data_IF_633219114384
#
_entry.id   IF_633219114384
#
_cell.length_a   1.000
_cell.length_b   1.000
_cell.length_c   1.000
_cell.angle_alpha   90.00
_cell.angle_beta   90.00
_cell.angle_gamma   90.00
#
_symmetry.space_group_name_H-M   'P 1'
#
loop_
_entity.id
_entity.type
_entity.pdbx_description
1 polymer ?
#
# COMPACT_ATOMS: atom_id res chain seq x y z
N UNK A 1 9.95 -0.07 17.96
CA UNK A 1 8.49 -0.45 18.22
C UNK A 1 8.78 -1.95 18.83
N UNK A 2 8.42 -1.87 19.88
CA UNK A 2 8.55 -3.55 20.46
C UNK A 2 6.89 -3.69 20.40
N UNK A 3 6.15 -3.83 20.03
CA UNK A 3 4.93 -4.55 19.68
C UNK A 3 4.30 -6.31 19.54
N UNK A 4 4.36 -6.53 20.73
CA UNK A 4 3.85 -8.48 21.09
C UNK A 4 2.51 -8.32 20.77
N UNK A 5 2.53 -8.80 19.06
CA UNK A 5 1.04 -9.29 18.76
C UNK A 5 1.13 -10.01 18.86
N UNK A 6 0.01 -10.69 19.85
CA UNK A 6 -0.66 -12.24 19.90
C UNK A 6 -1.98 -12.64 18.96
N UNK A 7 -1.49 -12.88 18.31
CA UNK A 7 -2.54 -13.86 17.57
C UNK A 7 -2.34 -15.07 17.64
N UNK A 8 -3.87 -15.30 18.58
CA UNK A 8 -4.33 -17.14 18.86
C UNK A 8 -4.34 -17.66 17.30
N UNK A 9 -3.97 -18.47 17.41
CA UNK A 9 -3.78 -19.52 16.23
C UNK A 9 -3.06 -19.19 14.94
N UNK A 10 -2.01 -18.18 14.99
CA UNK A 10 -1.18 -18.22 13.93
C UNK A 10 0.42 -18.70 14.05
N UNK A 11 1.01 -19.30 13.58
CA UNK A 11 2.50 -20.02 13.13
C UNK A 11 3.18 -18.60 14.24
N UNK A 12 3.22 -19.01 14.91
CA UNK A 12 4.76 -18.11 15.58
C UNK A 12 5.99 -18.31 14.74
N UNK A 13 5.93 -17.15 13.99
CA UNK A 13 7.67 -16.68 13.07
C UNK A 13 8.63 -16.02 14.66
N UNK A 14 9.83 -16.52 15.17
CA UNK A 14 10.27 -16.05 15.57
C UNK A 14 10.67 -14.64 14.85
N UNK A 15 10.82 -13.70 15.62
CA UNK A 15 11.17 -12.19 15.12
C UNK A 15 12.96 -12.38 15.31
N UNK A 16 13.79 -12.94 14.20
CA UNK A 16 15.07 -12.96 14.01
C UNK A 16 15.21 -11.12 13.71
N UNK A 17 16.19 -10.72 14.43
CA UNK A 17 16.26 -8.85 14.62
C UNK A 17 17.23 -8.90 13.45
N UNK A 18 17.49 -8.22 12.39
CA UNK A 18 18.17 -8.13 11.01
C UNK A 18 19.41 -7.34 11.73
N UNK A 19 19.89 -7.36 12.83
CA UNK A 19 21.54 -6.74 13.69
C UNK A 19 21.63 -7.97 13.53
N UNK A 20 21.31 -9.28 14.28
CA UNK A 20 21.75 -10.18 14.61
C UNK A 20 22.30 -11.18 13.79
N UNK A 21 21.54 -11.07 12.39
CA UNK A 21 21.57 -11.75 11.31
C UNK A 21 22.76 -11.38 10.38
N UNK A 22 23.37 -10.16 10.56
CA UNK A 22 24.47 -9.54 9.49
C UNK A 22 25.79 -9.01 10.14
N UNK A 23 26.66 -10.64 10.47
CA UNK A 23 27.62 -10.26 11.06
C UNK A 23 28.87 -10.52 9.76
N UNK A 24 28.38 -10.10 8.50
CA UNK A 24 29.50 -10.42 7.45
C UNK A 24 30.11 -8.80 6.83
N UNK A 25 31.19 -9.14 6.95
CA UNK A 25 32.17 -7.88 6.49
C UNK A 25 31.26 -7.82 4.76
N UNK A 26 30.88 -8.65 3.97
CA UNK A 26 29.74 -8.20 2.82
C UNK A 26 28.96 -7.51 2.69
N UNK A 27 28.74 -6.34 1.67
CA UNK A 27 28.12 -5.45 1.32
C UNK A 27 26.73 -6.21 0.94
N UNK A 28 25.35 -5.82 1.81
CA UNK A 28 23.98 -5.99 1.28
C UNK A 28 23.92 -5.84 -0.30
N UNK A 29 24.03 -6.87 -1.28
CA UNK A 29 24.03 -6.35 -2.69
C UNK A 29 22.36 -6.16 -2.99
N UNK A 30 21.93 -4.92 -3.89
CA UNK A 30 20.73 -4.99 -4.50
C UNK A 30 20.70 -4.70 -5.76
N UNK A 31 19.75 -5.02 -6.16
CA UNK A 31 19.75 -4.33 -8.09
C UNK A 31 18.09 -4.08 -7.90
N UNK A 32 17.62 -2.70 -8.40
CA UNK A 32 16.64 -1.98 -8.44
C UNK A 32 16.25 -1.53 -10.13
N UNK A 33 15.40 -2.52 -10.07
CA UNK A 33 14.47 -1.84 -11.41
C UNK A 33 13.67 -0.75 -11.73
N UNK A 34 14.15 0.73 -12.41
CA UNK A 34 12.99 1.56 -12.60
C UNK A 34 12.59 1.97 -13.62
N UNK A 35 11.34 2.81 -13.82
CA UNK A 35 11.30 3.27 -15.21
C UNK A 35 11.29 4.86 -15.02
N UNK A 36 12.79 5.02 -15.11
CA UNK A 36 13.22 6.48 -15.66
C UNK A 36 12.92 7.18 -16.59
N UNK A 37 12.92 6.01 -17.31
CA UNK A 37 12.73 6.69 -19.07
C UNK A 37 13.66 8.04 -19.37
N UNK A 38 14.79 7.68 -19.08
CA UNK A 38 15.70 8.61 -19.40
C UNK A 38 16.05 8.81 -20.97
N UNK A 39 15.62 7.88 -22.00
CA UNK A 39 16.03 8.05 -23.17
C UNK A 39 14.73 9.07 -23.62
N UNK A 40 13.93 9.71 -22.72
CA UNK A 40 12.77 10.65 -23.37
C UNK A 40 13.26 12.18 -22.80
N UNK A 41 14.24 11.81 -22.18
CA UNK A 41 14.55 13.02 -21.62
C UNK A 41 15.40 13.71 -22.33
N UNK A 42 15.27 15.11 -22.88
CA UNK A 42 15.67 15.73 -23.79
C UNK A 42 16.55 16.48 -23.04
N UNK A 43 18.27 16.87 -22.36
CA UNK A 43 18.54 17.75 -21.52
C UNK A 43 18.69 18.86 -22.01
N UNK A 44 18.96 18.98 -23.29
CA UNK A 44 19.11 20.45 -23.92
C UNK A 44 17.62 21.47 -24.03
N UNK A 45 16.59 20.92 -23.71
CA UNK A 45 15.38 21.48 -23.72
C UNK A 45 14.84 21.45 -22.51
N UNK A 46 15.29 22.64 -22.01
CA UNK A 46 14.88 22.82 -20.46
C UNK A 46 13.62 22.96 -20.30
N UNK A 47 13.06 23.28 -21.33
CA UNK A 47 10.83 23.55 -21.14
C UNK A 47 10.41 21.96 -21.57
N UNK A 48 11.01 21.21 -22.39
CA UNK A 48 10.30 19.91 -22.49
C UNK A 48 10.28 19.06 -21.38
N UNK A 49 11.92 19.10 -20.66
CA UNK A 49 12.22 18.51 -19.41
C UNK A 49 11.25 18.81 -18.41
N UNK A 50 11.31 20.04 -18.46
CA UNK A 50 10.76 20.55 -17.12
C UNK A 50 9.03 19.98 -16.73
N UNK A 51 8.40 20.31 -18.44
CA UNK A 51 6.72 19.76 -18.27
C UNK A 51 6.95 18.39 -18.15
N UNK A 52 8.05 17.32 -18.35
CA UNK A 52 8.28 15.66 -17.85
C UNK A 52 7.88 15.94 -16.71
N UNK A 53 8.98 16.51 -16.43
CA UNK A 53 9.24 16.52 -14.41
C UNK A 53 8.41 17.05 -13.94
N UNK A 54 7.39 17.72 -14.42
CA UNK A 54 6.15 17.98 -13.47
C UNK A 54 5.27 16.54 -13.37
N UNK A 55 4.18 17.25 -12.22
CA UNK A 55 3.39 16.33 -11.86
C UNK A 55 3.61 15.09 -11.57
N UNK A 56 2.67 14.27 -11.29
CA UNK A 56 2.77 12.56 -11.06
C UNK A 56 2.67 11.87 -12.32
N UNK A 57 4.15 11.44 -12.70
CA UNK A 57 3.99 10.60 -14.07
C UNK A 57 5.39 9.63 -13.05
N UNK A 58 5.81 9.00 -14.51
CA UNK A 58 6.86 7.18 -14.12
C UNK A 58 8.48 8.07 -13.84
N UNK A 59 8.81 9.31 -15.12
CA UNK A 59 9.51 9.81 -14.93
C UNK A 59 10.05 10.05 -12.62
N UNK A 60 8.65 10.84 -12.48
CA UNK A 60 8.91 11.51 -10.99
C UNK A 60 8.31 10.58 -9.69
N UNK A 61 7.88 9.41 -9.58
CA UNK A 61 7.48 8.44 -9.31
C UNK A 61 9.02 7.81 -9.47
N UNK A 62 9.50 7.34 -10.01
CA UNK A 62 11.18 6.47 -9.82
C UNK A 62 12.09 7.23 -9.79
N UNK A 63 12.34 8.88 -9.85
CA UNK A 63 13.02 9.81 -9.24
C UNK A 63 12.92 9.99 -7.53
N UNK A 64 11.35 9.56 -7.01
CA UNK A 64 10.96 10.24 -5.76
C UNK A 64 11.29 9.15 -5.32
N UNK A 65 11.27 7.21 -5.70
CA UNK A 65 11.34 6.37 -4.74
C UNK A 65 12.96 6.31 -4.87
N UNK A 66 14.09 6.10 -6.07
CA UNK A 66 15.00 6.78 -5.79
C UNK A 66 15.78 7.11 -4.57
N UNK A 67 15.31 8.89 -4.25
CA UNK A 67 15.69 9.21 -3.79
C UNK A 67 15.74 8.69 -2.21
N UNK A 68 14.05 8.19 -2.14
CA UNK A 68 13.87 7.44 -0.81
C UNK A 68 14.32 6.34 -0.65
N UNK A 69 15.11 5.58 -1.35
CA UNK A 69 16.42 3.80 -1.24
C UNK A 69 17.71 4.76 -1.31
N UNK A 70 18.22 6.08 -1.47
CA UNK A 70 19.21 6.59 -1.18
C UNK A 70 19.35 7.08 0.39
N UNK A 71 18.04 8.06 0.98
CA UNK A 71 18.19 7.79 2.14
C UNK A 71 17.81 6.25 3.15
N UNK A 72 17.26 5.77 2.83
CA UNK A 72 17.54 4.13 2.88
C UNK A 72 18.63 3.75 3.13
N UNK A 73 19.29 3.67 2.20
CA UNK A 73 20.56 3.33 2.27
C UNK A 73 22.00 4.15 3.21
N UNK A 74 21.76 5.66 3.52
CA UNK A 74 22.43 6.19 4.50
C UNK A 74 21.96 5.70 5.63
N UNK A 75 20.69 5.13 6.19
CA UNK A 75 20.27 4.82 7.40
C UNK A 75 20.87 3.58 7.89
N UNK A 76 20.84 2.47 6.56
CA UNK A 76 21.16 1.10 6.93
C UNK A 76 22.92 1.44 7.07
N UNK A 77 23.65 2.17 6.52
CA UNK A 77 25.03 2.28 6.71
C UNK A 77 25.26 3.31 7.84
N UNK A 78 24.74 3.61 8.80
CA UNK A 78 24.45 4.16 9.95
C UNK A 78 24.01 2.93 10.81
N UNK A 79 23.48 2.38 10.75
CA UNK A 79 23.75 1.09 11.70
C UNK A 79 24.75 0.18 11.28
N UNK A 80 25.25 0.43 10.49
CA UNK A 80 26.91 -0.53 10.43
C UNK A 80 26.37 -1.95 8.86
N UNK A 81 25.07 -1.28 8.48
CA UNK A 81 24.47 -2.23 7.15
C UNK A 81 25.12 -1.61 5.93
N UNK A 82 25.88 -2.40 5.49
CA UNK A 82 27.05 -1.50 4.45
C UNK A 82 25.74 -2.16 2.91
N UNK A 83 25.22 -0.92 2.57
CA UNK A 83 24.84 -1.39 1.33
C UNK A 83 24.80 -0.84 0.18
N UNK A 84 24.90 -1.63 -1.28
CA UNK A 84 25.17 -1.21 -2.50
C UNK A 84 24.25 -1.46 -3.32
N UNK A 85 23.70 -0.14 -4.08
CA UNK A 85 22.44 -0.61 -4.91
C UNK A 85 22.69 -0.29 -6.46
N UNK A 86 22.47 -1.20 -7.31
CA UNK A 86 22.30 -1.12 -8.87
C UNK A 86 21.62 -1.07 -9.58
N UNK A 87 21.04 0.44 -9.69
CA UNK A 87 19.88 0.70 -10.86
C UNK A 87 20.09 0.98 -11.89
N UNK A 88 18.93 0.52 -12.27
CA UNK A 88 18.83 0.17 -13.93
C UNK A 88 17.31 0.48 -14.25
N UNK A 89 17.32 1.47 -15.60
CA UNK A 89 16.19 2.37 -15.94
C UNK A 89 15.93 0.70 -17.30
N UNK A 90 14.51 0.58 -16.75
CA UNK A 90 13.49 -0.31 -17.24
C UNK A 90 12.96 0.14 -18.79
N UNK A 91 12.95 1.42 -18.88
CA UNK A 91 12.51 2.17 -19.83
C UNK A 91 10.92 2.07 -20.05
N UNK A 92 10.28 1.25 -19.14
CA UNK A 92 9.07 0.81 -19.16
C UNK A 92 8.92 -0.27 -20.00
N UNK A 93 10.04 -0.98 -20.64
CA UNK A 93 9.63 -1.67 -21.69
C UNK A 93 10.05 -2.69 -21.55
N UNK A 94 9.53 -4.54 -22.12
CA UNK A 94 9.66 -5.65 -21.87
C UNK A 94 10.76 -6.14 -22.27
N UNK A 95 11.55 -5.54 -23.24
CA UNK A 95 12.70 -6.18 -23.98
C UNK A 95 13.89 -5.69 -23.48
N UNK A 96 13.78 -4.23 -23.26
CA UNK A 96 14.88 -3.82 -22.16
C UNK A 96 15.15 -4.66 -20.76
N UNK A 97 14.02 -4.82 -20.21
CA UNK A 97 14.33 -5.93 -18.99
C UNK A 97 14.54 -6.72 -19.20
N UNK A 98 14.04 -7.57 -19.95
CA UNK A 98 14.54 -8.73 -20.45
C UNK A 98 16.15 -9.29 -21.07
N UNK A 99 16.84 -8.34 -21.53
CA UNK A 99 18.23 -7.60 -21.61
C UNK A 99 19.01 -7.72 -20.62
N UNK A 100 18.31 -7.34 -19.41
CA UNK A 100 19.21 -6.47 -18.63
C UNK A 100 18.91 -7.58 -17.43
N UNK A 101 18.10 -8.73 -17.55
CA UNK A 101 18.27 -10.19 -17.03
C UNK A 101 19.31 -11.19 -17.46
N UNK A 102 19.43 -10.82 -18.67
CA UNK A 102 20.41 -11.76 -19.39
C UNK A 102 21.68 -11.40 -19.46
N UNK A 103 21.94 -9.90 -19.19
CA UNK A 103 23.33 -9.97 -18.85
C UNK A 103 23.81 -9.23 -17.91
N UNK A 104 22.99 -9.26 -16.77
CA UNK A 104 23.57 -9.35 -14.96
C UNK A 104 24.21 -10.55 -14.66
N UNK A 105 25.29 -10.12 -14.32
CA UNK A 105 25.67 -11.49 -13.17
C UNK A 105 24.78 -11.43 -12.20
N UNK A 106 23.84 -12.41 -11.58
CA UNK A 106 23.11 -12.78 -10.37
C UNK A 106 23.87 -13.14 -8.92
N UNK A 107 24.88 -13.55 -9.12
CA UNK A 107 26.29 -14.42 -8.04
C UNK A 107 26.25 -13.23 -7.20
N UNK A 108 25.68 -13.14 -5.92
CA UNK A 108 25.96 -12.68 -5.16
C UNK A 108 24.89 -11.18 -4.68
N UNK A 109 23.81 -11.39 -5.39
CA UNK A 109 22.79 -9.86 -5.26
C UNK A 109 22.02 -10.95 -4.03
N UNK A 110 21.53 -10.01 -3.60
CA UNK A 110 20.87 -10.67 -2.28
C UNK A 110 19.37 -10.36 -2.19
N UNK A 111 19.04 -8.99 -2.87
CA UNK A 111 17.34 -8.88 -3.37
C UNK A 111 17.32 -8.05 -4.45
N UNK A 112 16.14 -7.92 -4.99
CA UNK A 112 15.63 -7.46 -6.46
C UNK A 112 14.63 -6.59 -5.72
N UNK A 113 14.87 -5.17 -6.38
CA UNK A 113 13.69 -3.96 -5.93
C UNK A 113 12.84 -3.76 -7.31
N UNK A 114 11.39 -4.29 -7.35
CA UNK A 114 11.19 -4.04 -8.57
C UNK A 114 11.12 -4.96 -9.54
N UNK A 115 10.82 -4.92 -11.05
CA UNK A 115 10.05 -3.31 -11.60
C UNK A 115 8.55 -2.69 -11.18
N UNK A 116 8.69 -1.45 -10.60
CA UNK A 116 7.44 -0.71 -10.00
C UNK A 116 6.15 -0.81 -10.79
N UNK A 117 6.32 -0.68 -12.51
CA UNK A 117 4.99 -1.42 -12.95
C UNK A 117 4.56 -2.63 -12.63
N UNK A 118 3.26 -2.85 -12.34
CA UNK A 118 2.70 -4.44 -11.96
C UNK A 118 2.89 -5.17 -13.21
N UNK A 119 2.57 -4.86 -14.50
CA UNK A 119 2.77 -5.57 -15.57
C UNK A 119 3.91 -6.54 -15.99
N UNK A 120 5.40 -5.41 -15.71
CA UNK A 120 6.40 -5.56 -16.08
C UNK A 120 7.14 -6.43 -15.19
N UNK A 121 6.51 -6.28 -13.44
CA UNK A 121 7.25 -6.89 -12.81
C UNK A 121 6.50 -8.39 -12.61
N UNK A 122 5.08 -8.44 -13.26
CA UNK A 122 4.76 -9.96 -13.18
C UNK A 122 5.24 -10.38 -14.27
N UNK A 123 6.07 -9.94 -15.44
CA UNK A 123 6.30 -10.56 -16.23
C UNK A 123 7.89 -10.78 -16.03
N UNK A 124 8.93 -9.58 -15.03
CA UNK A 124 9.62 -9.96 -14.63
C UNK A 124 9.84 -11.66 -13.70
N UNK A 125 9.07 -11.30 -12.34
CA UNK A 125 8.89 -12.66 -11.32
C UNK A 125 9.08 -13.55 -11.54
N UNK A 126 8.27 -14.11 -13.19
CA UNK A 126 8.34 -15.71 -13.78
C UNK A 126 9.90 -15.83 -14.30
N UNK A 127 10.48 -14.96 -14.35
CA UNK A 127 12.05 -15.63 -15.11
C UNK A 127 13.05 -15.89 -14.18
N UNK A 128 13.21 -17.56 -14.98
CA UNK A 128 13.85 -18.81 -14.37
C UNK A 128 15.35 -18.20 -13.41
N UNK A 129 16.13 -17.26 -14.10
CA UNK A 129 17.45 -17.04 -13.33
C UNK A 129 17.34 -16.17 -12.13
N UNK A 130 16.29 -15.75 -11.79
CA UNK A 130 16.52 -14.83 -10.70
C UNK A 130 15.05 -15.91 -10.24
N UNK A 131 14.94 -16.92 -9.61
CA UNK A 131 13.99 -17.72 -9.16
C UNK A 131 14.84 -18.02 -7.98
N UNK A 132 15.42 -17.72 -7.23
CA UNK A 132 16.66 -17.99 -5.69
C UNK A 132 16.65 -16.51 -5.29
N UNK A 133 16.26 -15.54 -5.97
CA UNK A 133 16.40 -14.36 -5.56
C UNK A 133 15.15 -13.73 -4.96
N UNK A 134 15.92 -13.21 -3.96
CA UNK A 134 14.17 -12.14 -3.06
C UNK A 134 13.79 -11.24 -4.28
N UNK A 135 12.52 -11.03 -4.74
CA UNK A 135 11.79 -10.08 -5.36
C UNK A 135 10.76 -9.16 -4.76
N UNK A 136 11.25 -8.14 -4.51
CA UNK A 136 10.01 -6.89 -4.11
C UNK A 136 9.11 -6.11 -4.68
N UNK A 137 7.83 -6.22 -4.97
CA UNK A 137 7.28 -5.31 -5.40
C UNK A 137 6.99 -4.10 -4.34
N UNK A 138 7.69 -3.32 -4.93
CA UNK A 138 7.38 -2.41 -3.49
C UNK A 138 6.31 -1.06 -3.44
N UNK A 139 5.36 -0.44 -4.59
CA UNK A 139 4.32 -0.07 -4.46
C UNK A 139 3.32 -0.01 -4.63
N UNK A 140 3.22 -1.70 -5.74
CA UNK A 140 1.77 -1.91 -6.39
C UNK A 140 1.24 -2.38 -4.68
N UNK A 141 -0.20 -2.22 -5.27
CA UNK A 141 -1.44 -2.71 -3.84
C UNK A 141 -2.62 -4.01 -5.09
N UNK A 142 -1.74 -4.53 -6.09
CA UNK A 142 -2.61 -5.64 -7.02
C UNK A 142 -1.82 -6.68 -5.69
N UNK A 143 -2.75 -7.88 -6.04
CA UNK A 143 -1.99 -9.05 -5.61
C UNK A 143 -1.19 -9.33 -6.74
N UNK A 144 -0.34 -10.22 -6.73
CA UNK A 144 0.75 -10.93 -7.19
C UNK A 144 0.85 -12.20 -7.17
N UNK A 145 0.67 -12.68 -8.16
CA UNK A 145 0.67 -14.04 -7.91
C UNK A 145 1.90 -14.49 -8.32
N UNK A 146 2.75 -14.68 -7.25
CA UNK A 146 4.07 -14.69 -6.79
C UNK A 146 4.77 -16.37 -6.74
N UNK A 147 6.22 -16.25 -7.11
CA UNK A 147 6.72 -17.55 -6.83
C UNK A 147 7.26 -17.66 -5.21
N UNK A 148 7.49 -18.59 -4.56
CA UNK A 148 7.74 -18.11 -3.33
C UNK A 148 9.11 -17.59 -2.81
N UNK A 149 9.96 -16.71 -3.38
CA UNK A 149 10.74 -15.62 -4.12
C UNK A 149 10.50 -14.07 -4.10
N UNK A 150 8.90 -14.27 -4.12
CA UNK A 150 7.94 -13.02 -4.36
C UNK A 150 7.67 -12.41 -3.34
N UNK A 151 8.00 -11.04 -3.28
CA UNK A 151 7.04 -10.18 -1.83
C UNK A 151 6.71 -9.05 -2.54
N UNK A 152 5.62 -8.49 -1.46
CA UNK A 152 5.34 -6.99 -1.46
C UNK A 152 5.04 -6.37 -0.65
N UNK A 153 5.87 -5.04 -0.76
CA UNK A 153 5.56 -4.52 0.36
C UNK A 153 4.34 -3.72 0.76
N UNK A 154 3.40 -3.43 0.09
CA UNK A 154 2.04 -2.61 0.25
C UNK A 154 1.05 -3.94 0.29
N UNK A 155 0.16 -3.99 1.17
CA UNK A 155 -0.53 -5.60 1.19
C UNK A 155 -1.34 -4.72 0.00
N UNK A 156 -2.10 -5.87 -0.41
CA UNK A 156 -3.53 -6.06 -1.61
C UNK A 156 -4.67 -4.99 -0.61
N UNK A 157 -5.33 -4.30 -1.69
CA UNK A 157 -6.23 -3.47 -0.85
C UNK A 157 -7.57 -5.28 -0.30
N UNK A 158 -7.61 -6.27 -1.42
CA UNK A 158 -8.51 -7.46 -1.09
C UNK A 158 -7.62 -7.87 0.17
N UNK A 159 -7.28 -7.99 0.79
CA UNK A 159 -6.46 -8.53 1.70
C UNK A 159 -6.85 -7.50 2.80
N UNK A 160 -6.50 -6.32 2.79
CA UNK A 160 -6.87 -4.94 3.87
C UNK A 160 -7.92 -5.48 3.99
N UNK A 161 -8.69 -5.84 2.82
CA UNK A 161 -10.21 -5.33 3.46
C UNK A 161 -10.73 -6.55 3.97
N UNK A 162 -10.22 -7.76 3.91
CA UNK A 162 -10.44 -9.17 4.22
C UNK A 162 -9.93 -9.13 5.60
N UNK A 163 -9.22 -8.30 6.24
CA UNK A 163 -8.69 -8.39 7.36
C UNK A 163 -9.36 -7.34 8.15
N UNK A 164 -10.35 -6.25 7.88
CA UNK A 164 -10.77 -5.40 8.47
C UNK A 164 -12.12 -6.04 8.36
N UNK A 165 -13.15 -6.66 7.49
CA UNK A 165 -13.96 -7.39 7.51
C UNK A 165 -14.50 -8.33 8.26
N UNK A 166 -12.86 -9.18 9.11
CA UNK A 166 -12.84 -10.14 10.24
C UNK A 166 -12.81 -9.66 11.85
N UNK A 167 -12.07 -8.29 11.34
CA UNK A 167 -12.15 -7.66 12.64
C UNK A 167 -13.37 -7.07 13.27
N UNK A 168 -13.85 -6.26 12.17
CA UNK A 168 -15.17 -5.80 12.38
C UNK A 168 -16.29 -6.76 12.85
N UNK A 169 -16.17 -7.84 11.86
CA UNK A 169 -17.41 -9.24 12.21
C UNK A 169 -17.11 -9.52 13.89
N UNK A 170 -15.79 -9.75 14.30
CA UNK A 170 -15.97 -10.17 15.36
C UNK A 170 -16.02 -9.38 16.80
N UNK A 171 -15.56 -8.06 16.55
CA UNK A 171 -16.15 -6.94 17.39
C UNK A 171 -17.71 -6.19 17.24
N UNK A 172 -18.74 -7.28 16.33
CA UNK A 172 -19.86 -6.22 16.12
C UNK A 172 -20.54 -7.28 16.99
N UNK A 173 -21.27 -7.13 17.85
CA UNK A 173 -21.87 -7.46 18.96
C UNK A 173 -23.96 -6.85 18.67
N UNK A 174 -24.66 -7.60 19.61
CA UNK A 174 -26.09 -6.36 19.63
C UNK A 174 -25.91 -5.46 20.48
N UNK A 175 -24.66 -5.07 21.00
CA UNK A 175 -24.39 -3.95 21.90
C UNK A 175 -23.73 -2.76 20.80
N UNK A 176 -23.75 -3.04 19.63
CA UNK A 176 -22.97 -1.93 18.40
C UNK A 176 -23.70 -1.64 17.21
N UNK A 177 -24.03 -0.36 17.09
CA UNK A 177 -23.94 0.10 15.90
C UNK A 177 -22.97 0.56 14.47
N UNK A 178 -23.83 -0.18 13.58
CA UNK A 178 -22.95 -0.32 12.07
C UNK A 178 -23.64 0.38 11.17
N UNK A 179 -22.89 1.59 10.98
CA UNK A 179 -23.03 2.87 9.69
C UNK A 179 -22.25 2.29 8.40
N UNK A 180 -22.52 2.08 7.10
CA UNK A 180 -21.39 1.92 6.04
C UNK A 180 -21.92 3.23 5.38
N UNK A 181 -21.06 4.01 4.70
CA UNK A 181 -21.34 5.34 4.11
C UNK A 181 -20.23 5.32 2.73
N UNK A 182 -20.42 5.54 1.36
CA UNK A 182 -19.80 5.27 0.43
C UNK A 182 -20.02 5.81 -0.57
N UNK A 183 -19.49 6.51 -1.67
CA UNK A 183 -20.04 7.36 -2.88
C UNK A 183 -20.20 5.42 -3.76
N UNK A 184 -20.53 6.53 -4.84
CA UNK A 184 -21.39 5.06 -5.80
C UNK A 184 -19.91 4.36 -6.27
N UNK A 185 -18.86 4.83 -6.85
CA UNK A 185 -17.19 4.21 -6.89
C UNK A 185 -17.26 2.80 -6.47
N UNK A 186 -17.10 2.93 -4.80
CA UNK A 186 -17.35 2.24 -4.09
C UNK A 186 -18.14 1.03 -3.27
N UNK A 187 -19.33 1.16 -3.80
CA UNK A 187 -20.49 0.69 -3.46
C UNK A 187 -20.96 -0.72 -3.21
N UNK A 188 -19.73 -1.23 -4.44
CA UNK A 188 -20.16 -2.76 -4.43
C UNK A 188 -19.42 -3.38 -3.12
N UNK A 189 -18.60 -2.57 -3.06
CA UNK A 189 -17.72 -2.92 -1.69
C UNK A 189 -18.24 -2.52 -0.60
N UNK A 190 -18.84 -1.06 -0.22
CA UNK A 190 -19.90 -1.65 0.81
C UNK A 190 -21.04 -2.48 1.52
N UNK A 191 -21.65 -2.49 0.18
CA UNK A 191 -22.51 -3.49 -0.06
C UNK A 191 -22.27 -5.10 0.46
N UNK A 192 -20.74 -5.59 0.60
CA UNK A 192 -20.32 -6.21 0.82
C UNK A 192 -19.74 -6.06 2.75
N UNK A 193 -19.73 -5.34 2.69
CA UNK A 193 -19.47 -4.70 4.47
C UNK A 193 -21.32 -4.73 4.96
N UNK A 194 -21.66 -4.42 4.59
CA UNK A 194 -23.66 -4.48 4.73
C UNK A 194 -23.83 -5.61 4.87
N UNK A 195 -23.55 -6.70 4.64
CA UNK A 195 -23.55 -8.55 5.07
C UNK A 195 -22.63 -8.94 6.49
N UNK A 196 -22.39 -8.03 6.90
CA UNK A 196 -21.43 -8.29 8.17
C UNK A 196 -22.44 -8.36 9.05
N UNK A 197 -23.69 -7.33 9.31
CA UNK A 197 -24.79 -7.11 10.24
C UNK A 197 -26.12 -7.01 9.80
N UNK A 198 -27.02 -7.64 9.74
CA UNK A 198 -28.22 -7.64 9.30
C UNK A 198 -28.87 -6.13 10.05
N UNK A 199 -28.90 -5.70 11.05
CA UNK A 199 -29.36 -4.50 11.42
C UNK A 199 -28.26 -2.98 11.01
N UNK A 200 -27.03 -3.01 10.17
CA UNK A 200 -26.63 -2.06 9.26
C UNK A 200 -27.17 -1.25 8.67
N UNK A 201 -26.54 0.15 8.70
CA UNK A 201 -27.18 1.32 7.88
C UNK A 201 -26.75 1.29 6.97
N UNK A 202 -26.71 1.60 5.62
CA UNK A 202 -26.36 2.17 4.50
C UNK A 202 -26.45 3.42 4.06
N UNK A 203 -25.55 4.18 4.18
CA UNK A 203 -25.24 5.60 3.45
C UNK A 203 -25.08 5.51 2.01
N UNK A 204 -25.37 6.22 1.04
CA UNK A 204 -24.91 6.63 -0.31
C UNK A 204 -24.38 8.13 -0.21
N UNK A 205 -23.35 8.94 -0.76
CA UNK A 205 -23.14 10.16 -0.75
C UNK A 205 -23.55 10.73 -2.02
N UNK A 206 -24.34 11.90 -1.76
CA UNK A 206 -25.24 12.84 -2.52
C UNK A 206 -24.07 12.76 -4.13
N UNK A 207 -24.58 13.24 -4.49
CA UNK A 207 -24.05 14.10 -5.97
C UNK A 207 -23.56 15.30 -5.69
N UNK A 208 -22.02 15.50 -5.15
CA UNK A 208 -21.70 16.47 -4.98
C UNK A 208 -20.12 16.17 -3.95
N UNK A 209 -20.39 15.18 -3.74
CA UNK A 209 -19.62 14.31 -2.48
C UNK A 209 -19.86 14.76 -1.24
N UNK A 210 -21.01 14.73 -0.59
CA UNK A 210 -21.48 14.96 0.88
C UNK A 210 -22.14 14.24 1.06
N UNK A 211 -22.69 14.20 2.71
CA UNK A 211 -23.54 13.22 3.41
C UNK A 211 -24.64 14.29 4.13
N UNK A 212 -25.78 13.88 3.95
CA UNK A 212 -26.94 15.10 5.07
C UNK A 212 -26.44 13.99 6.42
N UNK A 213 -26.30 15.86 6.67
CA UNK A 213 -25.91 15.47 8.34
C UNK A 213 -26.98 15.05 9.39
N UNK A 214 -27.97 15.83 8.82
CA UNK A 214 -29.28 14.86 10.03
C UNK A 214 -29.46 13.74 9.48
N UNK A 215 -29.27 13.29 8.79
CA UNK A 215 -29.26 11.56 8.04
C UNK A 215 -28.29 11.13 9.18
N UNK A 216 -26.75 11.35 9.18
CA UNK A 216 -25.91 10.85 9.89
C UNK A 216 -26.39 10.46 11.55
N UNK A 217 -26.96 11.48 11.97
CA UNK A 217 -27.30 11.92 13.44
C UNK A 217 -28.57 11.00 13.39
N UNK A 218 -29.22 10.85 12.62
CA UNK A 218 -30.25 9.75 12.93
C UNK A 218 -29.83 8.38 12.94
N UNK A 219 -28.96 8.03 12.70
CA UNK A 219 -28.62 6.62 12.69
C UNK A 219 -27.37 6.50 13.63
N UNK A 220 -26.90 7.60 14.17
CA UNK A 220 -25.85 7.66 15.38
C UNK A 220 -26.88 7.32 16.18
N UNK A 221 -26.56 6.00 17.64
CA UNK A 221 -27.16 5.84 18.52
C UNK A 221 -26.27 6.14 19.70
N UNK A 222 -27.10 7.14 20.76
CA UNK A 222 -26.59 7.50 21.78
C UNK A 222 -26.24 5.96 23.14
N UNK A 223 -25.46 5.85 23.37
CA UNK A 223 -24.44 5.30 24.75
C UNK A 223 -24.38 3.57 23.65
N UNK A 224 -24.35 3.43 22.73
CA UNK A 224 -23.91 2.29 21.99
C UNK A 224 -22.54 3.09 21.62
N UNK A 225 -21.51 1.92 21.02
CA UNK A 225 -20.71 1.95 20.54
C UNK A 225 -20.64 1.90 18.60
N UNK A 226 -20.82 3.45 18.21
CA UNK A 226 -21.10 3.21 16.43
C UNK A 226 -20.15 3.08 15.57
N UNK A 227 -20.01 1.73 15.53
CA UNK A 227 -19.04 1.75 14.00
C UNK A 227 -19.16 2.33 12.94
N UNK A 228 -18.56 3.18 12.35
CA UNK A 228 -18.71 3.65 10.94
C UNK A 228 -17.40 2.94 9.75
N UNK A 229 -18.14 2.38 8.63
CA UNK A 229 -17.33 2.21 7.61
C UNK A 229 -17.38 3.12 6.68
N UNK A 230 -16.21 3.72 6.69
CA UNK A 230 -16.13 5.00 5.15
C UNK A 230 -15.32 4.52 4.00
N UNK A 231 -16.14 4.21 2.54
CA UNK A 231 -15.19 3.71 1.62
C UNK A 231 -15.64 5.02 0.22
N UNK A 232 -14.58 5.76 0.72
CA UNK A 232 -14.40 6.85 -0.62
C UNK A 232 -12.77 6.88 -0.80
N UNK A 233 -12.38 7.35 -2.06
CA UNK A 233 -11.09 8.16 -2.30
C UNK A 233 -11.22 9.80 -2.69
N UNK A 234 -12.57 10.51 -2.61
CA UNK A 234 -13.30 11.40 -3.06
C UNK A 234 -12.55 12.57 -1.50
N UNK A 235 -11.62 13.60 -1.65
CA UNK A 235 -11.08 14.30 -0.72
C UNK A 235 -12.16 15.11 -0.25
N UNK A 236 -13.11 15.32 -0.91
CA UNK A 236 -14.24 16.32 -0.45
C UNK A 236 -14.83 15.71 0.26
N UNK A 237 -15.51 14.36 -0.05
CA UNK A 237 -16.45 13.49 1.03
C UNK A 237 -15.41 13.40 1.79
N UNK A 238 -14.28 12.69 1.81
CA UNK A 238 -13.73 12.04 3.23
C UNK A 238 -13.48 13.77 4.24
N UNK A 239 -13.52 14.61 3.57
CA UNK A 239 -13.10 15.88 4.31
C UNK A 239 -14.90 16.47 5.04
N UNK A 240 -15.76 16.04 4.29
CA UNK A 240 -17.67 16.16 4.76
C UNK A 240 -17.33 15.07 5.82
N UNK A 241 -17.31 13.98 5.63
CA UNK A 241 -17.28 12.70 6.41
C UNK A 241 -16.85 12.90 7.99
N UNK A 242 -15.54 12.90 7.60
CA UNK A 242 -14.39 12.79 8.69
C UNK A 242 -15.30 14.60 9.45
N UNK A 243 -14.90 15.32 9.28
CA UNK A 243 -15.64 16.53 9.91
C UNK A 243 -17.26 16.36 10.66
N UNK A 244 -17.84 15.99 10.04
CA UNK A 244 -19.43 15.63 10.22
C UNK A 244 -19.06 14.50 11.94
N UNK A 245 -18.42 13.00 11.36
CA UNK A 245 -18.61 12.45 12.53
C UNK A 245 -17.62 13.04 13.76
N UNK A 246 -16.66 13.33 13.49
CA UNK A 246 -15.78 14.34 14.59
C UNK A 246 -16.89 15.16 15.46
N UNK A 247 -17.71 15.88 14.45
CA UNK A 247 -18.57 16.83 15.39
C UNK A 247 -19.90 16.02 16.40
N UNK A 248 -19.52 14.69 15.94
CA UNK A 248 -20.84 14.06 16.70
C UNK A 248 -20.25 12.92 17.71
N UNK A 249 -19.06 12.83 18.09
CA UNK A 249 -18.28 12.57 19.47
C UNK A 249 -18.52 13.43 20.55
N UNK A 250 -18.94 12.56 21.76
CA UNK A 250 -19.25 13.63 22.74
C UNK A 250 -19.34 12.40 24.03
N UNK A 251 -19.67 12.72 25.44
CA UNK A 251 -19.70 11.67 26.14
C UNK A 251 -20.36 10.37 26.60
N UNK A 252 -21.19 10.59 25.54
CA UNK A 252 -22.95 9.48 25.51
C UNK A 252 -22.57 8.75 24.10
N UNK A 253 -21.95 9.19 22.97
CA UNK A 253 -21.67 8.95 21.85
C UNK A 253 -20.37 8.43 21.66
N UNK A 254 -20.09 7.28 21.19
CA UNK A 254 -18.76 6.69 20.94
C UNK A 254 -18.88 6.76 19.67
N UNK A 255 -18.00 7.35 18.29
CA UNK A 255 -17.93 7.19 17.04
C UNK A 255 -16.52 6.37 16.98
N UNK A 256 -16.59 5.28 16.06
CA UNK A 256 -15.05 4.95 15.66
C UNK A 256 -15.44 4.12 13.85
N UNK A 257 -14.06 5.14 13.35
CA UNK A 257 -14.29 5.15 11.93
C UNK A 257 -13.24 4.15 11.48
N UNK A 258 -13.53 3.49 10.21
CA UNK A 258 -12.62 2.50 9.66
C UNK A 258 -12.70 2.49 8.04
N UNK A 259 -11.95 2.78 7.81
CA UNK A 259 -11.73 2.70 6.36
C UNK A 259 -10.83 1.43 5.31
N UNK A 260 -11.30 0.74 4.04
CA UNK A 260 -10.56 -0.13 3.84
C UNK A 260 -9.59 0.98 2.96
N UNK A 261 -9.57 1.80 2.37
CA UNK A 261 -8.91 2.63 1.24
C UNK A 261 -7.77 3.24 2.17
N UNK A 262 -7.06 3.44 1.02
CA UNK A 262 -5.94 4.55 1.73
C UNK A 262 -6.12 6.25 1.50
N UNK A 263 -6.44 6.81 2.08
CA UNK A 263 -6.86 8.30 1.91
C UNK A 263 -5.66 9.46 1.69
#
# INVERSE_FOLDING_TARGET
FNGNFDVKGGLLYERISLKDSFFSNNYLQLVCFLPFKMREIEFDYVKKTNTKLSGRNLHTISANFYFGMEMAREFCDSLGIKTRINVIDTQNDLSVINEKISSINWNGINAIIGPLVPKNFDFFSKNRRISDIPIISPLSTKEIDGNKNVFQSVSPLKRLRKVMMNYIKNEIDSTQNLVIISDSVNFKIAKEFKKLSTKSHFVEAEKGGYVIPELIDSLLVDSLKNQVIFESQDLGLVANVTSLLNSQVGKERDVQLFSSLRT
#
